data_IF_572310390767
#
_entry.id   IF_572310390767
#
_cell.length_a   1.000
_cell.length_b   1.000
_cell.length_c   1.000
_cell.angle_alpha   90.00
_cell.angle_beta   90.00
_cell.angle_gamma   90.00
#
_symmetry.space_group_name_H-M   'P 1'
#
loop_
_entity.id
_entity.type
_entity.pdbx_description
1 polymer ?
#
# COMPACT_ATOMS: atom_id res chain seq x y z
N UNK A 1 28.53 7.42 13.10
CA UNK A 1 27.05 7.48 11.88
C UNK A 1 26.08 8.89 12.47
N UNK A 2 25.86 9.48 11.29
CA UNK A 2 24.70 10.17 11.72
C UNK A 2 23.43 9.88 11.67
N UNK A 3 22.71 9.86 13.20
CA UNK A 3 21.92 9.24 13.04
C UNK A 3 20.39 9.64 12.07
N UNK A 4 19.99 8.88 11.81
CA UNK A 4 19.10 8.76 11.30
C UNK A 4 17.94 10.37 11.38
N UNK A 5 18.39 11.34 10.95
CA UNK A 5 17.71 12.62 11.93
C UNK A 5 16.19 12.52 12.25
N UNK A 6 16.27 12.72 13.89
CA UNK A 6 14.61 12.81 14.12
C UNK A 6 13.66 13.40 13.34
N UNK A 7 12.81 14.30 14.25
CA UNK A 7 11.37 14.94 13.48
C UNK A 7 12.05 15.14 12.46
N UNK A 8 12.85 16.62 12.36
CA UNK A 8 13.12 17.34 11.20
C UNK A 8 13.99 16.13 9.76
N UNK A 9 14.32 15.54 10.14
CA UNK A 9 14.11 14.37 8.58
C UNK A 9 13.24 13.81 8.38
N UNK A 10 12.23 13.39 9.41
CA UNK A 10 11.12 12.90 8.87
C UNK A 10 10.14 14.01 7.98
N UNK A 11 10.04 15.62 8.87
CA UNK A 11 9.59 16.14 7.98
C UNK A 11 10.25 17.05 6.81
N UNK A 12 11.18 16.75 6.75
CA UNK A 12 11.90 16.98 5.20
C UNK A 12 11.50 15.87 4.06
N UNK A 13 11.26 15.39 4.59
CA UNK A 13 10.50 13.70 3.61
C UNK A 13 9.11 14.29 2.70
N UNK A 14 8.51 15.11 3.46
CA UNK A 14 7.43 16.13 3.01
C UNK A 14 7.80 16.69 1.88
N UNK A 15 8.58 17.48 1.66
CA UNK A 15 9.22 18.60 1.26
C UNK A 15 9.63 17.65 -0.41
N UNK A 16 9.70 16.63 -0.35
CA UNK A 16 10.33 16.04 -1.66
C UNK A 16 8.83 16.31 -2.84
N UNK A 17 8.14 16.76 -3.22
CA UNK A 17 7.53 17.18 -3.66
C UNK A 17 7.95 16.91 -5.51
N UNK A 18 8.98 17.47 -6.15
CA UNK A 18 9.65 17.63 -6.89
C UNK A 18 9.88 15.98 -7.60
N UNK A 19 9.17 15.74 -8.49
CA UNK A 19 8.89 14.04 -8.75
C UNK A 19 8.53 14.01 -9.84
N UNK A 20 9.21 13.00 -10.59
CA UNK A 20 8.33 13.16 -11.70
C UNK A 20 6.79 12.55 -11.71
N UNK A 21 6.15 13.55 -12.89
CA UNK A 21 4.62 13.17 -12.77
C UNK A 21 3.85 11.94 -12.48
N UNK A 22 4.83 11.28 -13.55
CA UNK A 22 4.19 9.77 -13.66
C UNK A 22 3.96 8.60 -12.37
N UNK A 23 4.81 9.26 -11.37
CA UNK A 23 4.79 8.58 -9.78
C UNK A 23 3.72 9.17 -9.28
N UNK A 24 2.76 9.86 -9.59
CA UNK A 24 2.04 10.88 -8.81
C UNK A 24 1.01 9.81 -9.35
N UNK A 25 0.70 9.74 -10.45
CA UNK A 25 -0.14 8.71 -11.47
C UNK A 25 -0.39 7.51 -10.88
N UNK A 26 0.65 7.12 -10.54
CA UNK A 26 0.84 5.72 -10.85
C UNK A 26 0.60 5.38 -8.92
N UNK A 27 0.99 5.97 -8.01
CA UNK A 27 0.54 6.39 -6.97
C UNK A 27 -1.08 6.71 -6.26
N UNK A 28 -1.87 7.22 -7.36
CA UNK A 28 -3.11 7.37 -6.97
C UNK A 28 -3.54 6.56 -8.02
N UNK A 29 -3.50 6.21 -9.05
CA UNK A 29 -4.44 5.13 -10.03
C UNK A 29 -3.59 4.01 -10.06
N UNK A 30 -2.95 3.23 -9.22
CA UNK A 30 -2.47 2.29 -9.43
C UNK A 30 -3.28 0.99 -9.16
N UNK A 31 -4.49 1.27 -8.34
CA UNK A 31 -5.43 0.41 -7.50
C UNK A 31 -6.29 0.13 -8.54
N UNK A 32 -6.70 1.25 -9.49
CA UNK A 32 -7.66 0.94 -10.48
C UNK A 32 -7.27 -0.38 -11.32
N UNK A 33 -6.68 -0.43 -11.87
CA UNK A 33 -6.29 -1.60 -13.01
C UNK A 33 -6.21 -3.07 -12.07
N UNK A 34 -5.68 -3.39 -11.13
CA UNK A 34 -6.18 -4.23 -10.34
C UNK A 34 -7.26 -4.40 -9.61
N UNK A 35 -8.29 -3.75 -9.37
CA UNK A 35 -9.65 -4.09 -8.84
C UNK A 35 -10.07 -4.29 -9.99
N UNK A 36 -10.35 -3.88 -11.34
CA UNK A 36 -11.25 -4.08 -12.28
C UNK A 36 -10.27 -5.28 -12.83
N UNK A 37 -9.24 -5.69 -12.79
CA UNK A 37 -8.72 -7.27 -13.12
C UNK A 37 -9.47 -8.15 -12.41
N UNK A 38 -9.67 -7.82 -10.93
CA UNK A 38 -10.04 -8.78 -9.79
C UNK A 38 -11.52 -8.57 -9.86
N UNK A 39 -12.30 -8.10 -10.35
CA UNK A 39 -13.56 -8.24 -11.16
C UNK A 39 -13.49 -8.68 -12.02
N UNK A 40 -12.71 -8.43 -13.35
CA UNK A 40 -13.05 -9.68 -14.44
C UNK A 40 -12.80 -10.71 -14.15
N UNK A 41 -11.71 -11.21 -13.52
CA UNK A 41 -11.60 -12.42 -12.76
C UNK A 41 -12.48 -13.45 -12.49
N UNK A 42 -13.28 -12.39 -11.60
CA UNK A 42 -14.64 -12.73 -10.91
C UNK A 42 -15.71 -13.29 -11.89
N UNK A 43 -15.55 -12.09 -12.54
CA UNK A 43 -16.81 -12.52 -14.14
C UNK A 43 -16.48 -13.70 -14.83
N UNK A 44 -15.25 -14.08 -15.06
CA UNK A 44 -14.73 -15.12 -15.53
C UNK A 44 -14.78 -15.97 -14.79
N UNK A 45 -15.12 -16.29 -13.93
CA UNK A 45 -14.99 -17.78 -12.89
C UNK A 45 -16.92 -17.63 -13.06
N UNK A 46 -17.63 -16.80 -14.12
CA UNK A 46 -19.18 -17.72 -13.80
C UNK A 46 -19.84 -16.92 -12.89
N UNK A 47 -19.19 -15.63 -12.19
CA UNK A 47 -19.64 -15.32 -11.02
C UNK A 47 -20.23 -13.65 -11.34
N UNK A 48 -21.58 -13.63 -10.92
CA UNK A 48 -22.40 -12.42 -10.86
C UNK A 48 -21.38 -11.09 -10.28
N UNK A 49 -21.74 -9.41 -11.12
CA UNK A 49 -21.24 -8.56 -9.75
C UNK A 49 -22.13 -7.19 -10.41
N UNK A 50 -22.80 -7.44 -9.04
CA UNK A 50 -23.91 -6.56 -9.18
C UNK A 50 -24.01 -4.74 -9.54
N UNK A 51 -22.53 -4.13 -8.66
CA UNK A 51 -21.90 -2.95 -9.16
C UNK A 51 -20.42 -2.92 -8.85
N UNK A 52 -20.17 -2.42 -10.43
CA UNK A 52 -18.94 -1.92 -10.75
C UNK A 52 -18.09 -0.98 -10.12
N UNK A 53 -19.20 0.41 -9.45
CA UNK A 53 -18.43 1.62 -9.08
C UNK A 53 -19.79 1.84 -8.62
N UNK A 54 -19.12 2.24 -7.43
CA UNK A 54 -19.83 3.33 -6.03
C UNK A 54 -19.64 4.66 -6.53
N UNK A 55 -20.87 4.89 -6.67
CA UNK A 55 -20.34 6.70 -6.10
C UNK A 55 -21.25 7.48 -5.12
N UNK A 56 -20.27 7.57 -3.80
CA UNK A 56 -20.98 7.74 -2.51
C UNK A 56 -21.43 9.39 -3.16
N UNK A 57 -22.19 9.86 -2.42
CA UNK A 57 -23.10 11.36 -2.31
C UNK A 57 -23.11 11.91 -1.20
N UNK A 58 -22.66 13.30 -1.44
CA UNK A 58 -23.19 14.61 -0.20
C UNK A 58 -22.32 14.41 1.32
N UNK A 59 -22.81 14.01 2.34
CA UNK A 59 -21.99 13.64 3.03
C UNK A 59 -21.27 12.63 3.37
N UNK A 60 -21.85 11.30 2.70
CA UNK A 60 -21.51 10.00 2.84
C UNK A 60 -20.14 9.81 1.77
N UNK A 61 -20.03 10.90 1.02
CA UNK A 61 -18.79 11.29 -0.05
C UNK A 61 -17.86 11.64 0.75
N UNK A 62 -17.86 13.00 1.61
CA UNK A 62 -16.90 13.67 2.16
C UNK A 62 -16.53 12.57 3.20
N UNK A 63 -17.78 12.14 3.84
CA UNK A 63 -16.87 11.24 5.34
C UNK A 63 -16.00 10.21 4.64
N UNK A 64 -16.35 9.27 3.28
CA UNK A 64 -15.55 8.34 2.78
C UNK A 64 -14.61 8.79 2.55
N UNK A 65 -14.44 10.13 1.90
CA UNK A 65 -13.28 10.55 1.58
C UNK A 65 -12.42 11.18 2.33
N UNK A 66 -12.06 11.49 3.29
CA UNK A 66 -11.76 12.05 4.91
C UNK A 66 -11.50 11.29 5.60
N UNK A 67 -11.74 9.67 5.61
CA UNK A 67 -11.92 8.44 6.14
C UNK A 67 -10.54 7.88 5.57
N UNK A 68 -10.61 7.78 3.96
CA UNK A 68 -9.54 7.50 3.37
C UNK A 68 -8.61 8.09 3.19
N UNK A 69 -8.06 9.54 3.77
CA UNK A 69 -7.16 10.23 3.62
C UNK A 69 -6.43 10.40 5.00
N UNK A 70 -7.20 10.57 5.59
CA UNK A 70 -6.76 10.51 7.75
C UNK A 70 -5.90 10.01 8.06
N UNK A 71 -6.26 8.45 7.97
CA UNK A 71 -5.17 7.35 8.44
C UNK A 71 -4.03 6.82 7.75
N UNK A 72 -3.72 7.23 6.17
CA UNK A 72 -2.44 6.75 5.48
C UNK A 72 -2.06 8.57 5.93
N UNK A 73 -1.76 9.39 6.27
CA UNK A 73 -1.43 10.60 6.77
C UNK A 73 -0.76 10.06 8.18
N UNK A 74 -1.13 9.88 9.12
CA UNK A 74 -0.69 8.74 10.68
C UNK A 74 0.38 8.11 10.15
N UNK A 75 -0.37 6.79 9.57
CA UNK A 75 0.43 5.69 9.27
C UNK A 75 1.87 5.60 8.48
N UNK A 76 1.90 6.67 7.50
CA UNK A 76 2.64 6.83 6.50
C UNK A 76 4.12 7.22 7.29
N UNK A 77 3.93 7.95 7.91
CA UNK A 77 4.68 8.67 9.18
C UNK A 77 5.21 7.60 9.86
N UNK A 78 4.53 6.56 10.30
CA UNK A 78 5.11 5.41 11.42
C UNK A 78 6.21 4.52 9.89
N UNK A 79 5.22 4.04 9.20
CA UNK A 79 5.48 2.88 8.23
C UNK A 79 6.88 3.64 7.44
N UNK A 80 6.31 4.30 6.57
CA UNK A 80 7.79 4.56 5.50
C UNK A 80 8.55 6.06 5.70
N UNK A 81 7.92 6.79 6.50
CA UNK A 81 9.00 7.88 7.22
C UNK A 81 9.85 7.10 8.03
N UNK A 82 9.93 6.53 9.07
CA UNK A 82 10.52 6.16 10.13
C UNK A 82 10.90 4.64 10.23
N UNK A 83 10.21 3.88 9.76
CA UNK A 83 10.46 2.28 10.45
C UNK A 83 11.54 1.82 8.67
N UNK A 84 10.93 2.22 7.39
CA UNK A 84 11.08 2.33 6.49
C UNK A 84 12.98 2.59 6.15
N UNK A 85 12.67 3.62 6.21
CA UNK A 85 14.62 4.31 6.06
C UNK A 85 15.31 3.55 7.29
N UNK A 86 15.05 3.02 8.36
CA UNK A 86 15.55 2.32 9.59
C UNK A 86 16.21 0.96 8.79
N UNK A 87 14.97 0.43 8.87
CA UNK A 87 15.20 -1.15 8.52
C UNK A 87 16.11 -1.61 7.21
N UNK A 88 15.69 -0.54 5.76
CA UNK A 88 16.77 -0.76 5.11
C UNK A 88 17.72 -0.70 4.89
N UNK A 89 18.32 0.29 5.30
CA UNK A 89 19.60 0.50 5.73
C UNK A 89 20.40 -0.83 6.31
N UNK A 90 19.72 -1.66 7.40
CA UNK A 90 20.40 -3.11 7.76
C UNK A 90 19.83 -4.14 7.05
N UNK A 91 19.16 -4.22 6.82
CA UNK A 91 18.35 -5.25 5.86
C UNK A 91 18.32 -5.31 4.07
N UNK A 92 18.38 -4.28 3.99
CA UNK A 92 17.69 -4.12 2.60
C UNK A 92 16.11 -3.87 2.69
N UNK A 93 16.42 -3.16 1.22
CA UNK A 93 14.36 -2.78 1.21
C UNK A 93 13.49 -3.70 0.49
N UNK A 94 13.91 -4.71 0.71
CA UNK A 94 12.84 -6.02 0.49
C UNK A 94 12.54 -6.45 1.64
N UNK A 95 13.75 -6.93 2.53
CA UNK A 95 13.11 -7.50 3.85
C UNK A 95 12.36 -6.50 4.74
N UNK A 96 12.91 -5.07 4.67
CA UNK A 96 12.33 -3.87 5.46
C UNK A 96 10.82 -3.91 4.85
N UNK A 97 10.53 -3.89 3.59
CA UNK A 97 9.17 -3.72 3.24
C UNK A 97 8.25 -5.39 3.94
N UNK A 98 8.73 -6.38 3.71
CA UNK A 98 7.98 -7.61 4.03
C UNK A 98 7.99 -7.51 5.80
N UNK A 99 9.02 -7.09 6.41
CA UNK A 99 8.84 -6.62 8.12
C UNK A 99 7.81 -5.82 8.47
N UNK A 100 7.48 -4.67 7.65
CA UNK A 100 6.49 -3.68 8.17
C UNK A 100 5.15 -4.33 7.21
N UNK A 101 5.25 -5.15 6.23
CA UNK A 101 4.13 -5.95 5.92
C UNK A 101 3.42 -7.07 6.73
N UNK A 102 4.11 -7.41 7.78
CA UNK A 102 4.11 -8.48 8.31
C UNK A 102 3.72 -7.10 9.52
N UNK A 103 4.26 -6.41 10.24
CA UNK A 103 3.84 -5.61 11.16
C UNK A 103 2.42 -4.78 11.12
N UNK A 104 2.27 -4.30 9.92
CA UNK A 104 1.23 -3.34 9.36
C UNK A 104 -0.22 -4.59 9.15
N UNK A 105 0.35 -5.91 8.67
CA UNK A 105 -1.01 -6.53 8.87
C UNK A 105 -1.86 -7.18 9.47
N UNK A 106 -0.79 -7.26 11.40
CA UNK A 106 -1.10 -7.69 12.76
C UNK A 106 -1.71 -6.22 13.08
N UNK A 107 -1.01 -5.13 13.00
CA UNK A 107 -1.84 -4.00 13.17
C UNK A 107 -3.27 -3.78 12.42
N UNK A 108 -3.92 -4.80 11.60
CA UNK A 108 -4.95 -4.68 11.13
C UNK A 108 -5.80 -5.44 11.66
N UNK A 109 -5.47 -6.18 12.71
CA UNK A 109 -6.02 -7.46 13.27
C UNK A 109 -6.82 -7.14 14.39
N UNK A 110 -6.28 -5.67 15.09
CA UNK A 110 -6.98 -4.72 15.92
C UNK A 110 -8.54 -4.97 16.49
N UNK A 111 -9.45 -5.23 15.02
CA UNK A 111 -10.77 -5.44 15.40
C UNK A 111 -11.20 -6.56 16.22
N UNK A 112 -10.14 -7.48 15.93
CA UNK A 112 -10.60 -8.70 16.47
C UNK A 112 -10.49 -9.03 18.09
N UNK A 113 -9.89 -7.57 18.50
CA UNK A 113 -9.40 -7.84 19.94
C UNK A 113 -10.30 -6.95 20.98
N UNK A 114 -11.19 -5.71 19.95
CA UNK A 114 -11.99 -5.19 20.61
C UNK A 114 -13.70 -5.94 21.53
N UNK A 115 -13.72 -5.59 22.41
CA UNK A 115 -14.97 -5.92 22.71
C UNK A 115 -16.15 -5.48 22.01
N UNK A 116 -16.77 -6.55 21.22
CA UNK A 116 -18.18 -6.49 20.50
C UNK A 116 -17.74 -6.10 19.55
N UNK A 117 -16.21 -6.42 18.60
CA UNK A 117 -15.83 -6.56 17.26
C UNK A 117 -16.25 -7.98 16.61
N UNK A 118 -15.85 -7.81 15.60
CA UNK A 118 -16.79 -9.21 14.19
C UNK A 118 -15.86 -10.41 14.87
N UNK A 119 -16.94 -11.54 15.15
CA UNK A 119 -16.77 -12.48 16.70
C UNK A 119 -16.14 -13.97 15.22
N UNK A 120 -16.06 -13.45 14.28
CA UNK A 120 -15.24 -14.42 13.09
C UNK A 120 -14.51 -13.53 12.12
N UNK A 121 -13.02 -13.75 12.37
CA UNK A 121 -12.66 -13.91 11.52
C UNK A 121 -12.21 -15.42 11.20
N UNK A 122 -12.29 -15.52 9.73
CA UNK A 122 -11.72 -16.87 9.17
C UNK A 122 -10.59 -16.94 8.82
N UNK A 123 -9.80 -18.22 9.20
CA UNK A 123 -7.86 -18.30 9.15
C UNK A 123 -8.00 -17.33 7.69
N UNK A 124 -8.69 -17.47 6.97
CA UNK A 124 -8.89 -16.56 5.04
C UNK A 124 -8.46 -15.36 5.40
N UNK A 125 -9.15 -14.81 6.27
CA UNK A 125 -8.90 -13.51 5.98
C UNK A 125 -7.93 -13.01 6.86
N UNK A 126 -7.13 -13.71 7.46
CA UNK A 126 -6.14 -13.45 8.23
C UNK A 126 -5.16 -13.79 6.93
N UNK A 127 -5.07 -14.81 6.36
CA UNK A 127 -4.19 -14.85 5.36
C UNK A 127 -3.77 -13.80 4.19
N UNK A 128 -5.15 -13.81 3.66
CA UNK A 128 -5.72 -12.48 2.61
C UNK A 128 -4.85 -11.50 2.85
N UNK A 129 -5.24 -11.16 4.42
CA UNK A 129 -5.17 -9.41 4.81
C UNK A 129 -3.17 -9.89 4.87
N UNK A 130 -2.96 -10.39 5.21
CA UNK A 130 -1.13 -10.61 5.48
C UNK A 130 -0.39 -10.64 3.99
N UNK A 131 -1.21 -11.44 3.17
CA UNK A 131 -0.52 -11.36 1.35
C UNK A 131 -0.96 -10.00 0.75
N UNK A 132 -2.03 -9.56 0.89
CA UNK A 132 -2.73 -7.89 0.69
C UNK A 132 -1.34 -6.71 1.47
N UNK A 133 -1.28 -6.79 2.45
CA UNK A 133 -0.42 -5.80 3.08
C UNK A 133 1.09 -6.01 2.75
N UNK A 134 1.55 -6.99 2.40
CA UNK A 134 2.69 -7.17 2.28
C UNK A 134 3.01 -7.12 1.12
N UNK A 135 2.15 -7.60 0.20
CA UNK A 135 2.12 -6.94 -1.39
C UNK A 135 2.12 -5.39 -1.07
N UNK A 136 1.50 -5.02 -0.61
CA UNK A 136 1.06 -3.48 -0.77
C UNK A 136 2.68 -2.64 0.12
N UNK A 137 3.52 -3.39 0.58
CA UNK A 137 4.42 -2.51 1.57
C UNK A 137 5.36 -3.11 0.95
N UNK A 138 5.29 -3.72 -0.15
CA UNK A 138 6.77 -4.20 -1.32
C UNK A 138 6.34 -2.88 -2.10
N UNK A 139 5.06 -2.31 -2.30
CA UNK A 139 4.94 -1.54 -3.75
C UNK A 139 5.34 -0.15 -3.37
N UNK A 140 4.89 0.18 -1.54
CA UNK A 140 4.92 1.51 -1.22
C UNK A 140 6.25 1.60 -0.95
N UNK A 141 7.06 0.32 -0.32
CA UNK A 141 8.67 0.79 -0.60
C UNK A 141 9.40 0.82 -1.70
N UNK A 142 8.67 0.30 -2.98
CA UNK A 142 8.75 1.01 -4.36
C UNK A 142 8.68 2.07 -4.71
N UNK A 143 7.47 2.77 -4.53
CA UNK A 143 7.28 4.24 -4.84
C UNK A 143 8.26 4.86 -4.04
N UNK A 144 8.43 4.89 -2.37
CA UNK A 144 9.48 6.16 -1.94
C UNK A 144 10.54 5.69 -2.02
N UNK A 145 11.38 4.72 -2.69
CA UNK A 145 12.57 4.62 -3.14
C UNK A 145 12.96 5.05 -4.43
N UNK A 146 11.71 4.72 -5.16
CA UNK A 146 12.03 5.27 -6.41
C UNK A 146 11.79 6.86 -6.78
N UNK A 147 10.92 7.28 -5.67
CA UNK A 147 10.86 8.76 -5.86
C UNK A 147 12.11 9.95 -4.91
N UNK A 148 13.18 9.01 -4.15
CA UNK A 148 14.12 9.27 -3.58
C UNK A 148 13.39 9.66 -2.24
N UNK A 149 12.54 8.28 -1.59
CA UNK A 149 12.04 8.80 -0.35
C UNK A 149 10.80 10.05 -0.10
N UNK A 150 10.22 10.53 -0.97
CA UNK A 150 8.31 11.42 -1.05
C UNK A 150 8.02 10.41 -0.40
N UNK A 151 7.35 10.84 0.59
CA UNK A 151 6.74 10.63 2.03
C UNK A 151 5.23 10.87 1.34
N UNK A 152 5.26 12.28 0.53
CA UNK A 152 3.95 12.63 -0.12
C UNK A 152 2.87 11.55 -1.38
N UNK A 153 4.18 10.91 -1.93
CA UNK A 153 3.65 10.30 -2.64
C UNK A 153 3.20 8.67 -2.36
N UNK A 154 3.75 8.29 -1.02
CA UNK A 154 3.28 7.20 -0.18
C UNK A 154 1.97 7.63 -0.11
N UNK A 155 2.02 8.58 1.06
CA UNK A 155 0.72 8.85 1.22
C UNK A 155 -0.62 9.27 0.48
N UNK A 156 -0.24 9.25 -0.27
CA UNK A 156 -1.33 9.35 -2.22
C UNK A 156 -1.33 7.91 -2.47
N UNK A 157 -0.50 6.94 -2.64
CA UNK A 157 -0.50 5.97 -2.62
C UNK A 157 -1.34 5.11 -2.05
N UNK A 158 -1.22 5.25 -0.88
CA UNK A 158 -2.30 4.54 0.71
C UNK A 158 -3.49 5.08 0.51
N UNK A 159 -3.84 7.09 0.00
CA UNK A 159 -5.03 7.18 -0.07
C UNK A 159 -5.87 6.93 -0.98
N UNK A 160 -4.93 6.70 -2.38
CA UNK A 160 -5.76 5.99 -3.50
C UNK A 160 -5.78 4.72 -3.00
N UNK A 161 -5.69 4.10 -2.46
CA UNK A 161 -5.81 2.89 -2.28
C UNK A 161 -7.19 2.55 -1.87
N UNK A 162 -7.02 3.64 -0.70
CA UNK A 162 -8.32 3.16 0.18
C UNK A 162 -9.55 4.10 -0.51
N UNK A 163 -9.23 5.06 -1.17
CA UNK A 163 -10.33 6.11 -2.43
C UNK A 163 -10.63 4.63 -3.13
N UNK A 164 -9.97 4.11 -3.90
CA UNK A 164 -10.71 3.07 -4.97
C UNK A 164 -11.27 1.98 -4.36
N UNK A 165 -10.83 1.10 -3.71
CA UNK A 165 -11.34 0.27 -2.90
C UNK A 165 -13.16 0.54 -2.19
N UNK A 166 -13.51 1.66 -2.05
CA UNK A 166 -14.43 2.36 -2.08
C UNK A 166 -15.32 2.51 -2.73
N UNK A 167 -14.97 3.11 -4.15
CA UNK A 167 -15.49 3.40 -5.22
C UNK A 167 -15.47 1.93 -6.28
N UNK A 168 -14.71 1.01 -6.24
CA UNK A 168 -14.72 0.19 -6.92
C UNK A 168 -14.96 -0.81 -6.44
N UNK A 169 -15.67 -1.19 -4.90
CA UNK A 169 -16.12 -2.67 -4.41
C UNK A 169 -15.90 -3.81 -5.01
N UNK A 170 -16.44 -4.07 -6.29
CA UNK A 170 -16.82 -5.39 -7.24
C UNK A 170 -16.68 -6.35 -6.05
N UNK A 171 -15.62 -7.45 -6.83
CA UNK A 171 -15.66 -8.46 -5.93
C UNK A 171 -15.42 -8.49 -4.47
N UNK A 172 -14.95 -7.35 -4.25
CA UNK A 172 -14.25 -7.44 -2.24
C UNK A 172 -15.56 -7.47 -1.73
N UNK A 173 -17.06 -7.17 -1.86
CA UNK A 173 -18.00 -7.58 -1.38
C UNK A 173 -18.72 -8.80 -1.40
N UNK A 174 -18.14 -9.46 -1.69
CA UNK A 174 -18.25 -11.28 -2.04
C UNK A 174 -18.22 -11.85 -0.57
N UNK A 175 -19.45 -11.96 0.24
CA UNK A 175 -19.49 -12.90 1.04
C UNK A 175 -19.16 -14.32 1.74
N UNK A 176 -18.91 -14.97 -0.26
CA UNK A 176 -17.88 -15.91 -0.12
C UNK A 176 -16.39 -15.57 0.59
N UNK A 177 -15.81 -14.76 0.52
CA UNK A 177 -14.40 -14.20 0.80
C UNK A 177 -13.79 -14.59 -0.28
N UNK A 178 -13.93 -15.24 -1.30
CA UNK A 178 -13.34 -15.40 -2.48
C UNK A 178 -12.64 -14.17 -3.58
N UNK A 179 -13.86 -13.41 -3.64
CA UNK A 179 -13.10 -11.41 -4.20
C UNK A 179 -12.59 -10.85 -3.34
N UNK A 180 -12.37 -10.96 -2.08
CA UNK A 180 -11.54 -10.56 -1.82
C UNK A 180 -9.68 -10.78 -1.46
N UNK A 181 -9.85 -12.60 -1.88
CA UNK A 181 -8.46 -13.35 -1.95
C UNK A 181 -8.04 -12.89 -3.37
N UNK A 182 -9.08 -12.81 -4.09
CA UNK A 182 -8.93 -12.40 -5.87
C UNK A 182 -7.89 -10.87 -5.74
N UNK A 183 -8.84 -10.14 -5.09
CA UNK A 183 -8.47 -9.03 -4.73
C UNK A 183 -6.85 -8.64 -4.08
N UNK A 184 -6.72 -9.13 -3.25
CA UNK A 184 -5.45 -9.57 -2.40
C UNK A 184 -4.17 -9.81 -3.19
N UNK A 185 -4.78 -11.25 -4.04
CA UNK A 185 -3.78 -11.92 -5.20
C UNK A 185 -2.93 -10.41 -6.11
N UNK A 186 -4.07 -9.77 -6.57
CA UNK A 186 -3.62 -8.70 -7.61
C UNK A 186 -2.39 -7.99 -7.29
N UNK A 187 -2.75 -7.55 -5.96
CA UNK A 187 -1.36 -6.46 -4.87
C UNK A 187 0.10 -7.61 -4.91
N UNK A 188 -0.38 -8.79 -4.78
CA UNK A 188 0.50 -9.53 -4.45
C UNK A 188 1.53 -10.11 -6.01
N UNK A 189 0.98 -10.16 -6.81
CA UNK A 189 1.37 -10.19 -8.51
C UNK A 189 2.21 -8.96 -8.78
N UNK A 190 1.61 -7.82 -8.36
CA UNK A 190 2.29 -6.50 -8.76
C UNK A 190 3.51 -6.76 -7.96
N UNK A 191 3.21 -6.65 -6.73
CA UNK A 191 4.65 -6.75 -6.05
C UNK A 191 5.94 -7.77 -6.22
N UNK A 192 5.52 -9.01 -6.52
CA UNK A 192 6.17 -10.09 -7.32
C UNK A 192 6.62 -9.21 -8.41
N UNK A 193 6.34 -8.75 -9.15
CA UNK A 193 6.83 -8.34 -10.58
C UNK A 193 7.55 -6.83 -10.36
N UNK A 194 7.57 -5.80 -8.74
CA UNK A 194 8.40 -5.14 -8.97
C UNK A 194 9.81 -5.61 -8.41
N UNK A 195 9.57 -6.83 -7.50
CA UNK A 195 10.59 -7.65 -7.21
C UNK A 195 11.44 -7.95 -8.13
N UNK A 196 10.72 -8.43 -9.40
CA UNK A 196 11.29 -9.20 -10.47
C UNK A 196 12.14 -8.14 -11.48
N UNK A 197 11.45 -6.89 -11.42
CA UNK A 197 11.66 -5.92 -11.84
C UNK A 197 12.99 -5.05 -11.40
N UNK A 198 13.45 -4.69 -10.01
CA UNK A 198 14.17 -4.30 -9.18
C UNK A 198 15.36 -4.92 -8.77
N UNK A 199 15.86 -3.91 -8.31
CA UNK A 199 16.85 -4.82 -6.75
C UNK A 199 16.67 -5.11 -5.83
N UNK A 200 16.08 -5.87 -5.44
CA UNK A 200 16.08 -6.53 -4.00
C UNK A 200 16.19 -5.79 -2.93
N UNK A 201 17.51 -5.38 -2.82
CA UNK A 201 18.43 -4.34 -1.88
C UNK A 201 17.68 -3.00 -2.12
N UNK A 202 17.04 -2.29 -3.24
CA UNK A 202 16.62 -1.13 -3.38
C UNK A 202 15.38 -0.56 -3.17
N UNK A 203 14.77 -1.62 -4.04
CA UNK A 203 13.52 -1.76 -4.92
C UNK A 203 13.34 -0.72 -5.45
N UNK A 204 14.35 -0.56 -6.54
CA UNK A 204 14.55 0.76 -7.40
C UNK A 204 15.35 0.00 -8.69
N UNK A 205 15.11 0.53 -9.73
CA UNK A 205 16.17 0.55 -10.71
C UNK A 205 16.94 1.41 -11.09
N UNK A 206 16.94 2.18 -10.22
CA UNK A 206 18.51 3.81 -10.06
C UNK A 206 19.22 2.67 -9.03
N UNK A 207 20.21 2.09 -9.68
CA UNK A 207 21.67 2.12 -9.00
C UNK A 207 22.06 2.96 -7.73
N UNK A 208 21.98 2.92 -6.05
CA UNK A 208 22.51 3.83 -5.61
C UNK A 208 23.75 4.80 -5.92
N UNK A 209 23.29 6.50 -5.85
CA UNK A 209 25.40 6.94 -6.24
C UNK A 209 26.09 6.06 -5.64
N UNK A 210 27.41 6.07 -6.61
CA UNK A 210 28.53 5.15 -6.56
C UNK A 210 29.12 6.18 -5.47
N UNK A 211 29.51 6.05 -4.09
CA UNK A 211 29.96 6.45 -2.61
C UNK A 211 31.10 7.51 -3.47
N UNK A 212 32.00 7.13 -4.45
CA UNK A 212 33.11 7.66 -5.07
C UNK A 212 32.93 8.84 -5.54
N UNK A 213 31.41 8.89 -5.98
CA UNK A 213 31.25 10.46 -6.71
C UNK A 213 30.62 11.39 -6.00
N UNK A 214 31.00 11.51 -4.96
CA UNK A 214 30.66 12.67 -4.06
C UNK A 214 31.67 13.25 -3.60
N UNK A 215 31.64 14.69 -4.56
CA UNK A 215 32.57 15.91 -4.45
C UNK A 215 32.80 16.00 -3.06
#
# INVERSE_FOLDING_TARGET
MPGAGGARALFRQLKRLRIPPIWYAIALFLPVPLLLAANLIWIGLGKHLDVWITMPAGATAAFSIGASIVPPLGEEFGWRGFAQPRLQQRYGALSAAIVIGIMWSTWHLWPLAVPGGPKLFLPSDVLQTYVRLIGTAIIYAWIYNSTGGSLVAVMIAHAGHNIWTSFIPGASNDPTHLGPVIGSAMYFVVAISVVLATNPRTLTRRLPPNPESAP
#
